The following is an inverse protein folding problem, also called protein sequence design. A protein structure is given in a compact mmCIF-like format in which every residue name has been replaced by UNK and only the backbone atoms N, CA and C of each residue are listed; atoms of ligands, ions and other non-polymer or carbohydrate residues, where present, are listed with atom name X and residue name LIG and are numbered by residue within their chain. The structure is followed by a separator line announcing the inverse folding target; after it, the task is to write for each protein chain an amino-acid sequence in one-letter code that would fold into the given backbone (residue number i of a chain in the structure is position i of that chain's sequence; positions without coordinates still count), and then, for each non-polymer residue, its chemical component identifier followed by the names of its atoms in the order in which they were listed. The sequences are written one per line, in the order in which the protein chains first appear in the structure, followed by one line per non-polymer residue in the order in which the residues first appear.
data_IF_744139735139
#
_entry.id   IF_744139735139
#
_cell.length_a   1.000
_cell.length_b   1.000
_cell.length_c   1.000
_cell.angle_alpha   90.00
_cell.angle_beta   90.00
_cell.angle_gamma   90.00
#
_symmetry.space_group_name_H-M   'P 1'
#
loop_
_entity.id
_entity.type
_entity.pdbx_description
1 polymer ?
#
# COMPACT_ATOMS: atom_id res chain seq x y z
N UNK A 1 16.30 6.17 8.15
CA UNK A 1 15.82 6.29 7.00
C UNK A 1 14.14 6.90 7.46
N UNK A 2 13.97 8.51 6.91
CA UNK A 2 12.92 8.63 7.14
C UNK A 2 11.93 8.07 6.70
N UNK A 3 10.85 8.42 7.82
CA UNK A 3 9.49 7.75 7.86
C UNK A 3 8.54 8.94 7.45
N UNK A 4 8.61 9.31 6.20
CA UNK A 4 7.62 10.27 5.55
C UNK A 4 7.76 9.88 4.35
N UNK A 5 6.27 9.35 3.34
CA UNK A 5 5.83 9.19 2.24
C UNK A 5 5.86 10.26 1.77
N UNK A 6 5.63 11.53 1.97
CA UNK A 6 6.23 12.90 1.89
C UNK A 6 6.72 13.58 2.91
N UNK A 7 8.45 13.52 3.19
CA UNK A 7 9.49 14.03 4.03
C UNK A 7 9.38 15.53 3.53
N UNK A 8 8.87 16.14 2.03
CA UNK A 8 9.02 17.14 1.92
C UNK A 8 7.93 17.93 1.78
N UNK A 9 7.46 17.98 2.94
CA UNK A 9 5.73 18.50 3.73
C UNK A 9 6.17 18.40 5.14
N UNK A 10 5.94 19.08 6.07
CA UNK A 10 5.30 19.15 7.35
C UNK A 10 4.04 19.62 7.52
N UNK A 11 2.97 19.04 7.74
CA UNK A 11 1.85 19.50 8.04
C UNK A 11 1.68 20.89 9.61
N UNK A 12 1.69 21.73 8.89
CA UNK A 12 2.03 22.80 10.00
C UNK A 12 0.67 23.96 9.59
N UNK A 13 -0.25 23.55 10.03
CA UNK A 13 -1.69 24.48 10.03
C UNK A 13 -1.56 25.84 10.73
N UNK A 14 -0.79 26.84 9.86
CA UNK A 14 -0.54 27.88 10.77
C UNK A 14 -1.45 28.85 8.98
N UNK A 15 -2.54 29.59 9.25
CA UNK A 15 -3.05 30.59 7.97
C UNK A 15 -2.15 31.49 8.10
N UNK A 16 -1.08 31.47 7.37
CA UNK A 16 -0.34 32.68 6.61
C UNK A 16 -1.18 33.58 5.74
N UNK A 17 -1.09 35.05 5.71
CA UNK A 17 -1.97 35.42 4.99
C UNK A 17 -0.97 35.43 3.58
N UNK A 18 -2.09 35.37 2.91
CA UNK A 18 -1.62 35.35 1.14
C UNK A 18 -0.13 35.99 0.53
N UNK A 19 0.82 35.12 0.98
CA UNK A 19 2.06 35.60 0.33
C UNK A 19 1.77 35.42 -1.32
N UNK A 20 2.72 36.20 -1.93
CA UNK A 20 3.15 36.04 -3.44
C UNK A 20 3.83 35.08 -3.55
N UNK A 21 3.34 34.07 -4.48
CA UNK A 21 3.96 32.82 -4.93
C UNK A 21 5.15 33.27 -5.41
N UNK A 22 6.00 33.03 -4.69
CA UNK A 22 7.86 32.99 -4.91
C UNK A 22 8.32 31.84 -5.91
N UNK A 23 8.33 31.81 -6.78
CA UNK A 23 8.95 30.92 -8.25
C UNK A 23 10.48 31.27 -7.87
N UNK A 24 11.47 30.16 -7.89
CA UNK A 24 12.83 29.90 -7.74
C UNK A 24 12.97 28.80 -8.84
N UNK A 25 14.48 28.77 -9.03
CA UNK A 25 14.90 27.63 -9.74
C UNK A 25 15.06 26.47 -9.02
N UNK A 26 14.41 25.30 -9.54
CA UNK A 26 13.97 23.82 -8.81
C UNK A 26 15.38 23.89 -7.90
N UNK A 27 15.80 23.17 -6.76
CA UNK A 27 16.88 22.73 -6.35
C UNK A 27 16.98 21.79 -6.74
N UNK A 28 17.99 21.18 -6.58
CA UNK A 28 18.79 19.30 -7.00
C UNK A 28 18.04 18.57 -6.57
N UNK A 29 16.84 18.17 -7.42
CA UNK A 29 16.34 16.41 -6.78
C UNK A 29 16.72 15.20 -6.82
N UNK A 30 16.68 13.92 -5.93
CA UNK A 30 17.36 13.02 -6.51
C UNK A 30 15.78 12.03 -6.62
N UNK A 31 15.96 11.12 -7.16
CA UNK A 31 15.03 9.99 -7.33
C UNK A 31 14.31 9.48 -5.98
N UNK A 32 15.69 9.32 -5.02
CA UNK A 32 15.51 8.78 -3.62
C UNK A 32 14.20 10.14 -2.92
N UNK A 33 14.16 11.20 -3.50
CA UNK A 33 13.77 12.34 -2.45
C UNK A 33 12.13 12.15 -2.68
N UNK A 34 11.80 11.36 -4.14
CA UNK A 34 10.75 11.79 -5.09
C UNK A 34 9.97 10.59 -4.87
N UNK A 35 10.98 9.31 -4.87
CA UNK A 35 10.30 7.74 -5.03
C UNK A 35 9.38 7.44 -3.50
N UNK A 36 7.81 7.14 -4.21
CA UNK A 36 6.77 7.00 -3.65
C UNK A 36 6.14 8.09 -2.79
N UNK A 37 6.43 9.77 -3.56
CA UNK A 37 5.69 11.02 -2.94
C UNK A 37 4.44 10.73 -3.48
N UNK A 38 3.72 11.85 -3.75
CA UNK A 38 2.25 11.90 -3.77
C UNK A 38 1.91 13.45 -4.30
N UNK A 39 1.43 13.69 -5.78
CA UNK A 39 1.00 14.96 -5.90
C UNK A 39 -0.60 15.13 -7.05
N UNK A 40 -0.54 16.37 -6.83
CA UNK A 40 -1.59 16.68 -7.53
C UNK A 40 -0.97 17.36 -9.27
N UNK A 41 -1.59 17.03 -10.71
CA UNK A 41 -1.05 17.52 -11.61
C UNK A 41 -2.18 18.51 -12.52
N UNK A 42 -1.76 19.99 -12.68
CA UNK A 42 -2.28 20.69 -13.23
C UNK A 42 -1.43 21.45 -14.56
N UNK A 43 -2.24 22.35 -15.35
CA UNK A 43 -1.35 23.14 -15.69
C UNK A 43 -2.28 24.57 -15.77
N UNK A 44 -1.64 25.63 -15.87
CA UNK A 44 -1.58 27.32 -15.58
C UNK A 44 -2.95 27.39 -16.63
N UNK A 45 -3.62 26.99 -17.19
CA UNK A 45 -4.26 27.45 -18.36
C UNK A 45 -5.98 26.60 -18.11
N UNK A 46 -5.77 25.39 -17.79
CA UNK A 46 -6.74 24.17 -17.18
C UNK A 46 -7.07 23.98 -15.68
N UNK A 47 -6.51 24.59 -15.05
CA UNK A 47 -5.97 23.69 -13.78
C UNK A 47 -5.76 22.37 -13.11
N UNK A 48 -6.23 22.07 -12.04
CA UNK A 48 -6.10 20.79 -11.45
C UNK A 48 -6.46 19.69 -12.58
N UNK A 49 -6.10 18.12 -13.20
CA UNK A 49 -6.77 17.47 -13.67
C UNK A 49 -6.95 15.86 -13.13
N UNK A 50 -5.38 16.18 -12.25
CA UNK A 50 -5.60 14.37 -11.38
C UNK A 50 -5.19 15.16 -9.92
N UNK A 51 -5.80 15.10 -8.87
CA UNK A 51 -5.69 15.35 -7.75
C UNK A 51 -4.56 14.82 -6.98
N UNK A 52 -4.23 12.82 -7.57
CA UNK A 52 -3.72 12.30 -6.68
C UNK A 52 -3.25 12.02 -7.74
N UNK A 53 -1.83 11.70 -8.01
CA UNK A 53 -0.63 10.88 -8.51
C UNK A 53 0.62 10.34 -7.72
N UNK A 54 0.90 9.48 -8.12
CA UNK A 54 2.27 9.00 -7.68
C UNK A 54 3.43 8.89 -8.16
N UNK A 55 4.58 9.32 -8.22
CA UNK A 55 6.53 9.19 -8.44
C UNK A 55 6.12 7.67 -7.98
N UNK A 56 5.80 6.59 -8.45
CA UNK A 56 5.99 5.03 -8.23
C UNK A 56 7.39 4.50 -8.33
N UNK A 57 7.71 3.31 -7.40
CA UNK A 57 9.16 3.21 -7.50
C UNK A 57 9.83 2.91 -9.12
N UNK A 58 10.43 2.59 -9.42
CA UNK A 58 11.01 2.19 -10.75
C UNK A 58 10.81 3.13 -11.95
N UNK A 59 10.54 4.07 -11.34
CA UNK A 59 9.72 5.53 -12.52
C UNK A 59 8.83 5.43 -12.80
N UNK A 60 7.91 4.20 -12.18
CA UNK A 60 6.42 4.29 -12.60
C UNK A 60 5.38 5.33 -12.29
N UNK A 61 4.30 6.04 -13.05
CA UNK A 61 3.38 6.64 -12.61
C UNK A 61 2.71 5.98 -12.18
N UNK A 62 2.31 5.97 -10.76
CA UNK A 62 0.55 5.85 -10.06
C UNK A 62 -0.31 6.98 -9.97
N UNK A 63 -1.52 6.11 -10.14
CA UNK A 63 -2.68 6.34 -10.04
C UNK A 63 -3.39 7.50 -11.04
N UNK A 64 -2.49 7.73 -11.92
CA UNK A 64 -2.81 9.02 -13.51
C UNK A 64 -1.98 7.84 -14.61
N UNK A 65 -2.25 7.92 -15.75
CA UNK A 65 -2.36 6.91 -17.19
C UNK A 65 -2.76 7.61 -17.61
N UNK A 66 -2.02 8.51 -18.56
CA UNK A 66 -1.97 8.99 -20.11
C UNK A 66 -0.58 8.84 -20.32
N UNK A 67 -0.53 8.24 -22.14
CA UNK A 67 0.40 8.21 -22.63
C UNK A 67 1.53 9.16 -22.75
N UNK A 68 1.36 10.51 -22.56
CA UNK A 68 1.87 11.64 -22.70
C UNK A 68 2.69 11.56 -21.09
N UNK A 69 2.60 10.82 -19.90
CA UNK A 69 2.81 10.58 -18.44
C UNK A 69 3.09 9.26 -18.08
N UNK A 70 4.10 8.40 -19.59
CA UNK A 70 4.09 7.31 -18.58
C UNK A 70 5.54 6.68 -17.50
N UNK A 71 6.80 7.85 -17.40
CA UNK A 71 7.03 7.10 -16.69
C UNK A 71 7.82 8.36 -16.04
N UNK A 72 8.65 8.60 -15.45
CA UNK A 72 9.31 9.54 -14.15
C UNK A 72 10.70 9.92 -13.70
N UNK A 73 11.63 10.71 -14.33
CA UNK A 73 13.07 10.05 -13.53
C UNK A 73 13.34 11.35 -13.63
N UNK A 74 14.46 11.59 -13.38
CA UNK A 74 15.39 12.68 -12.83
C UNK A 74 16.48 12.81 -13.06
N UNK A 75 16.62 13.33 -14.31
CA UNK A 75 17.84 14.34 -15.41
C UNK A 75 18.33 15.55 -14.85
N UNK A 76 19.77 15.30 -14.35
CA UNK A 76 20.62 16.48 -14.02
C UNK A 76 19.65 17.64 -12.69
N UNK A 77 19.46 16.95 -11.81
CA UNK A 77 18.72 17.54 -10.83
C UNK A 77 17.17 17.81 -10.74
N UNK A 78 16.52 17.64 -12.13
CA UNK A 78 15.42 18.09 -12.39
C UNK A 78 14.56 16.49 -12.55
N UNK A 79 13.30 16.75 -11.98
CA UNK A 79 12.40 15.79 -12.26
C UNK A 79 11.73 16.04 -13.86
N UNK A 80 11.71 15.19 -14.34
CA UNK A 80 11.46 15.45 -15.89
C UNK A 80 9.96 14.04 -15.66
N UNK A 81 8.80 14.52 -16.09
CA UNK A 81 8.11 13.12 -16.82
C UNK A 81 8.25 13.21 -18.55
N UNK A 82 7.76 11.96 -18.53
CA UNK A 82 8.52 11.25 -19.82
C UNK A 82 7.05 10.39 -20.45
N UNK A 83 6.77 10.50 -21.85
CA UNK A 83 5.98 9.62 -22.46
C UNK A 83 6.08 8.11 -23.01
N UNK A 84 5.20 7.74 -23.50
CA UNK A 84 5.57 6.10 -23.83
C UNK A 84 6.33 6.15 -24.67
N UNK A 85 7.25 6.74 -25.75
CA UNK A 85 8.44 7.01 -26.20
C UNK A 85 9.73 7.23 -26.03
N UNK A 86 9.77 7.37 -24.66
CA UNK A 86 10.98 7.51 -23.52
C UNK A 86 11.57 9.13 -23.97
N UNK A 87 10.41 10.01 -24.53
CA UNK A 87 10.93 11.56 -24.73
C UNK A 87 10.04 12.61 -23.32
N UNK A 88 10.95 13.59 -22.86
CA UNK A 88 10.51 14.05 -21.93
C UNK A 88 9.11 15.46 -22.09
N UNK A 89 8.82 14.71 -21.26
CA UNK A 89 6.80 15.52 -21.80
C UNK A 89 6.66 16.79 -21.09
N UNK A 90 7.47 16.66 -20.00
CA UNK A 90 7.75 17.86 -19.01
C UNK A 90 8.98 17.71 -18.38
N UNK A 91 9.88 19.47 -18.26
CA UNK A 91 11.03 19.37 -17.67
C UNK A 91 10.52 20.13 -16.85
N UNK A 92 10.58 19.34 -14.92
CA UNK A 92 10.14 20.97 -14.25
C UNK A 92 11.72 21.71 -13.34
N UNK A 93 11.90 22.48 -14.13
CA UNK A 93 13.39 23.26 -13.53
C UNK A 93 12.71 24.45 -12.61
N UNK A 94 11.54 24.64 -12.15
CA UNK A 94 11.33 25.88 -11.19
C UNK A 94 10.41 25.43 -10.11
N UNK A 95 10.72 25.63 -8.61
CA UNK A 95 10.34 25.73 -7.16
C UNK A 95 9.92 26.83 -7.11
N UNK A 96 7.94 26.35 -5.98
CA UNK A 96 8.07 27.02 -5.06
C UNK A 96 8.42 26.14 -3.56
N UNK A 97 9.06 27.19 -3.51
CA UNK A 97 9.41 27.02 -1.51
C UNK A 97 9.18 27.71 -0.68
N UNK A 98 8.17 27.11 0.31
CA UNK A 98 8.40 28.07 1.69
C UNK A 98 8.63 27.40 3.22
N UNK A 99 9.17 27.32 4.16
CA UNK A 99 9.95 27.68 5.43
C UNK A 99 10.77 26.54 5.02
N UNK A 100 11.45 26.11 3.68
CA UNK A 100 12.79 25.11 3.28
C UNK A 100 11.93 23.61 2.58
N UNK A 101 10.29 23.81 2.86
CA UNK A 101 9.42 22.78 2.08
C UNK A 101 9.16 23.22 0.55
N UNK A 102 9.37 21.93 -0.13
CA UNK A 102 8.62 22.17 -1.27
C UNK A 102 7.26 21.94 -1.84
N UNK A 103 6.35 23.82 -1.82
CA UNK A 103 4.82 22.90 -2.11
C UNK A 103 4.74 23.40 -3.21
N UNK A 104 5.76 23.23 -4.35
CA UNK A 104 5.21 22.82 -5.65
C UNK A 104 6.57 23.21 -7.05
N UNK A 105 6.28 22.42 -8.18
CA UNK A 105 6.78 22.62 -9.21
C UNK A 105 6.25 22.99 -9.90
N UNK A 106 7.12 23.71 -11.35
CA UNK A 106 6.77 24.00 -12.29
C UNK A 106 7.56 23.33 -13.45
N UNK A 107 6.97 23.25 -14.34
CA UNK A 107 7.67 22.69 -15.65
C UNK A 107 7.18 23.15 -17.01
N UNK A 108 7.70 23.94 -17.99
CA UNK A 108 6.77 23.55 -19.58
C UNK A 108 7.07 22.55 -20.53
N UNK A 109 6.07 21.98 -20.96
CA UNK A 109 6.06 20.66 -21.68
C UNK A 109 4.87 20.19 -22.00
N UNK A 110 4.59 19.47 -22.92
CA UNK A 110 3.48 19.15 -23.65
C UNK A 110 2.93 17.53 -23.34
N UNK A 111 1.92 17.94 -22.56
CA UNK A 111 1.01 16.71 -22.45
C UNK A 111 -0.29 16.28 -23.54
N UNK A 112 -0.98 15.64 -23.62
CA UNK A 112 -1.90 15.35 -24.35
C UNK A 112 -1.92 16.37 -25.87
N UNK A 113 -0.81 16.59 -25.90
CA UNK A 113 -0.89 17.79 -27.54
C UNK A 113 -1.14 19.24 -26.88
N UNK A 114 -1.19 19.37 -25.67
CA UNK A 114 -1.07 20.62 -25.10
C UNK A 114 -0.09 21.37 -24.45
N UNK A 115 0.71 22.21 -25.30
CA UNK A 115 1.43 22.89 -24.46
C UNK A 115 1.72 23.75 -23.62
N UNK A 116 1.76 23.81 -22.36
CA UNK A 116 1.83 24.82 -21.61
C UNK A 116 2.33 24.72 -20.09
N UNK A 117 2.60 25.57 -19.03
CA UNK A 117 3.60 24.87 -18.36
C UNK A 117 2.43 24.31 -16.63
N UNK A 118 3.39 23.39 -16.66
CA UNK A 118 2.63 21.94 -15.66
C UNK A 118 2.67 22.41 -14.27
N UNK A 119 1.95 22.16 -13.45
CA UNK A 119 2.36 22.17 -11.80
C UNK A 119 2.25 20.79 -11.43
N UNK A 120 3.01 20.83 -10.63
CA UNK A 120 2.97 19.32 -9.57
C UNK A 120 2.94 19.92 -7.95
N UNK A 121 1.87 20.18 -7.33
CA UNK A 121 1.77 19.99 -6.01
C UNK A 121 1.76 19.09 -5.45
N UNK A 122 2.27 19.01 -3.90
CA UNK A 122 2.10 17.66 -3.05
C UNK A 122 1.04 17.48 -2.65
N UNK A 123 0.57 16.15 -2.16
CA UNK A 123 -0.75 15.98 -2.10
C UNK A 123 -1.12 14.96 -1.28
N UNK A 124 -1.99 15.13 0.13
CA UNK A 124 -1.99 13.41 1.12
C UNK A 124 -2.77 12.69 0.17
N UNK A 125 -2.93 11.49 0.93
CA UNK A 125 -3.94 10.79 0.27
C UNK A 125 -5.83 11.63 0.69
N UNK A 126 -6.43 11.40 -0.19
CA UNK A 126 -7.52 11.90 0.23
C UNK A 126 -8.39 11.34 1.64
N UNK A 127 -8.74 12.38 2.01
CA UNK A 127 -10.02 11.65 3.37
C UNK A 127 -10.90 10.54 2.83
N UNK A 128 -10.91 9.62 3.68
CA UNK A 128 -12.06 8.67 3.59
C UNK A 128 -13.22 9.04 3.30
N UNK A 129 -14.21 8.92 1.78
CA UNK A 129 -15.56 9.80 2.14
C UNK A 129 -16.84 9.13 3.23
N UNK A 130 -16.63 8.01 3.41
CA UNK A 130 -18.03 7.85 4.14
C UNK A 130 -17.31 7.50 5.77
N UNK A 131 -16.00 7.56 5.90
CA UNK A 131 -16.29 6.94 7.87
C UNK A 131 -14.85 7.87 7.86
N UNK A 132 -14.26 9.17 7.19
CA UNK A 132 -13.42 9.48 7.94
C UNK A 132 -13.19 9.76 9.32
N UNK A 133 -11.88 9.51 9.87
CA UNK A 133 -11.55 10.26 11.20
C UNK A 133 -11.91 11.30 11.68
N UNK A 134 -12.39 12.10 12.24
CA UNK A 134 -12.33 13.35 12.67
C UNK A 134 -10.83 13.82 13.10
N UNK A 135 -10.89 15.08 12.43
CA UNK A 135 -9.19 16.09 12.82
C UNK A 135 -8.92 15.65 14.77
N UNK A 136 -7.67 15.36 14.80
CA UNK A 136 -6.97 15.74 15.77
C UNK A 136 -7.25 14.00 16.48
N UNK A 137 -8.08 13.14 16.17
CA UNK A 137 -8.39 11.77 16.64
C UNK A 137 -6.69 10.86 16.43
N UNK A 138 -6.09 10.59 17.35
CA UNK A 138 -4.94 9.45 17.33
C UNK A 138 -5.24 8.69 16.61
N UNK A 139 -4.69 7.91 15.90
CA UNK A 139 -4.72 6.49 15.16
C UNK A 139 -3.39 5.95 15.40
N UNK A 140 -3.06 5.11 16.27
CA UNK A 140 -2.09 4.91 17.23
C UNK A 140 -2.35 3.42 17.82
N UNK A 141 -2.13 2.30 17.63
CA UNK A 141 -2.20 1.57 18.12
C UNK A 141 -1.29 1.35 19.56
N UNK A 142 -1.21 1.25 20.82
CA UNK A 142 -0.43 0.35 21.72
C UNK A 142 0.06 -0.93 21.90
N UNK A 143 1.75 -1.22 21.84
CA UNK A 143 1.97 -2.26 21.84
C UNK A 143 1.69 -3.11 23.39
N UNK A 144 1.29 -4.13 24.04
CA UNK A 144 0.93 -4.36 25.26
C UNK A 144 2.09 -5.48 25.24
N UNK A 145 2.82 -5.63 23.89
CA UNK A 145 4.27 -6.81 23.68
C UNK A 145 4.97 -6.69 22.68
N UNK A 146 6.03 -6.16 22.87
CA UNK A 146 7.18 -5.69 21.78
C UNK A 146 8.58 -6.51 21.92
N UNK A 147 9.23 -7.18 21.25
CA UNK A 147 10.72 -7.05 21.76
C UNK A 147 11.46 -5.92 22.13
N UNK A 148 12.32 -6.34 23.16
CA UNK A 148 13.08 -5.60 23.43
C UNK A 148 14.69 -5.26 22.23
N UNK A 149 14.94 -4.28 22.01
CA UNK A 149 16.20 -4.08 20.44
C UNK A 149 17.15 -4.99 20.01
N UNK A 150 16.60 -5.52 18.98
CA UNK A 150 18.08 -6.16 18.39
C UNK A 150 17.55 -7.42 18.00
N UNK A 151 16.86 -8.28 18.53
CA UNK A 151 16.30 -9.67 17.81
C UNK A 151 15.54 -9.32 16.62
N UNK A 152 15.46 -9.19 15.46
CA UNK A 152 14.25 -9.06 14.48
C UNK A 152 14.59 -10.23 13.37
N UNK A 153 13.66 -11.03 12.79
CA UNK A 153 13.63 -11.88 11.63
C UNK A 153 13.01 -10.69 10.23
N UNK A 154 13.73 -10.22 9.00
CA UNK A 154 13.56 -9.98 7.93
C UNK A 154 11.95 -9.68 7.66
N UNK A 155 10.86 -10.59 8.09
CA UNK A 155 9.64 -10.92 7.47
C UNK A 155 8.84 -10.46 8.47
N UNK A 156 7.91 -9.98 7.94
CA UNK A 156 6.84 -9.77 9.56
C UNK A 156 5.21 -10.50 8.88
N UNK A 157 4.39 -11.40 9.58
CA UNK A 157 2.86 -11.05 9.44
C UNK A 157 2.44 -10.68 10.77
N UNK A 158 1.14 -9.78 10.06
CA UNK A 158 0.46 -8.65 10.81
C UNK A 158 -0.80 -9.29 10.47
N UNK A 159 -1.41 -9.91 11.69
CA UNK A 159 -2.74 -10.87 11.25
C UNK A 159 -3.49 -9.85 12.57
N UNK A 160 -4.83 -9.05 12.36
CA UNK A 160 -6.02 -9.00 12.67
C UNK A 160 -6.65 -10.12 13.48
N UNK A 161 -6.66 -10.39 14.84
CA UNK A 161 -7.06 -11.99 14.90
C UNK A 161 -7.92 -12.24 16.00
N UNK A 162 -9.18 -12.86 16.28
CA UNK A 162 -9.87 -13.40 17.35
C UNK A 162 -9.96 -14.34 17.39
N UNK A 163 -10.70 -14.30 19.05
CA UNK A 163 -10.48 -16.20 19.79
C UNK A 163 -10.53 -17.24 18.47
N UNK A 164 -10.93 -17.18 17.30
CA UNK A 164 -10.92 -17.97 16.24
C UNK A 164 -9.87 -18.09 15.20
N UNK A 165 -8.72 -17.33 15.36
CA UNK A 165 -7.86 -17.48 13.90
C UNK A 165 -7.39 -18.19 13.87
N UNK A 166 -6.62 -18.68 12.47
CA UNK A 166 -5.88 -19.58 12.71
C UNK A 166 -4.73 -19.81 12.98
N UNK A 167 -4.10 -18.60 12.90
CA UNK A 167 -2.74 -18.19 13.16
C UNK A 167 -1.57 -19.51 13.85
N UNK A 168 -2.34 -19.52 15.04
CA UNK A 168 -1.87 -20.82 15.76
C UNK A 168 -1.14 -21.97 14.60
N UNK A 169 -1.62 -22.17 13.39
CA UNK A 169 -1.33 -23.05 12.45
C UNK A 169 -0.10 -22.98 11.59
N UNK A 170 -0.40 -21.44 11.84
CA UNK A 170 1.32 -21.44 11.06
C UNK A 170 2.52 -21.53 11.61
N UNK A 171 2.19 -22.42 12.80
CA UNK A 171 3.90 -22.18 13.57
C UNK A 171 4.04 -24.06 13.74
N UNK A 172 3.05 -24.54 12.76
CA UNK A 172 3.45 -26.08 12.50
C UNK A 172 4.77 -26.41 11.41
N UNK A 173 4.95 -27.77 11.73
CA UNK A 173 6.20 -27.65 10.68
C UNK A 173 7.39 -27.16 10.25
N UNK A 174 7.09 -25.82 11.24
CA UNK A 174 8.98 -24.87 11.22
C UNK A 174 9.36 -24.71 12.99
N UNK A 175 10.22 -24.66 12.89
CA UNK A 175 10.84 -24.36 14.37
C UNK A 175 11.43 -22.62 14.35
N UNK A 176 11.92 -22.68 15.90
CA UNK A 176 12.54 -20.84 15.98
C UNK A 176 13.46 -20.60 15.02
N UNK A 177 14.38 -21.84 14.94
CA UNK A 177 15.37 -21.70 14.31
C UNK A 177 15.54 -21.20 12.44
N UNK A 178 14.40 -21.70 12.05
CA UNK A 178 14.49 -21.69 10.89
C UNK A 178 13.13 -20.98 10.28
N UNK A 179 12.26 -20.28 11.63
CA UNK A 179 11.51 -19.24 10.90
C UNK A 179 12.04 -18.37 10.46
N UNK A 180 11.81 -17.69 9.85
CA UNK A 180 12.69 -16.18 8.87
C UNK A 180 11.46 -15.18 9.10
N UNK A 181 10.40 -15.09 10.22
CA UNK A 181 9.22 -14.19 9.77
C UNK A 181 9.19 -13.61 11.37
N UNK A 182 8.71 -13.08 11.80
CA UNK A 182 7.83 -12.41 12.99
C UNK A 182 6.17 -12.38 13.18
N UNK A 183 5.82 -12.45 14.06
CA UNK A 183 3.84 -12.21 14.12
C UNK A 183 4.00 -11.16 14.65
N UNK A 184 3.17 -9.93 14.37
CA UNK A 184 2.50 -9.14 14.97
C UNK A 184 0.52 -9.39 15.29
N UNK A 185 -0.29 -9.49 16.29
CA UNK A 185 -0.96 -9.85 16.39
C UNK A 185 -1.71 -8.57 16.64
N UNK A 186 -2.82 -8.13 15.54
CA UNK A 186 -3.87 -6.90 16.11
C UNK A 186 -5.37 -7.69 16.94
N UNK A 187 -5.69 -7.76 17.79
CA UNK A 187 -6.46 -8.39 18.54
C UNK A 187 -7.80 -7.56 18.71
N UNK A 188 -8.60 -8.38 17.82
CA UNK A 188 -10.13 -7.20 17.93
C UNK A 188 -11.09 -7.90 18.76
N UNK A 189 -10.97 -9.31 19.74
CA UNK A 189 -11.83 -9.58 20.38
C UNK A 189 -12.03 -8.41 21.40
N UNK A 190 -13.56 -8.83 22.35
CA UNK A 190 -13.49 -7.56 22.89
C UNK A 190 -12.85 -7.86 24.43
N UNK A 191 -13.00 -8.91 24.81
CA UNK A 191 -12.30 -10.25 25.68
C UNK A 191 -10.71 -9.78 25.47
N UNK A 192 -10.30 -9.46 27.18
CA UNK A 192 -8.57 -9.51 27.43
C UNK A 192 -8.43 -10.90 25.83
N UNK A 193 -7.08 -10.18 25.65
CA UNK A 193 -6.60 -11.09 24.51
C UNK A 193 -5.94 -12.01 25.19
N UNK A 194 -6.54 -13.54 25.09
CA UNK A 194 -6.38 -14.76 25.26
C UNK A 194 -5.63 -15.82 23.92
N UNK A 195 -4.43 -14.71 23.46
CA UNK A 195 -3.57 -15.28 22.70
C UNK A 195 -2.94 -16.43 23.01
N UNK A 196 -3.20 -17.45 22.11
CA UNK A 196 -2.80 -18.91 22.18
C UNK A 196 -1.31 -19.30 22.53
N UNK A 197 -1.15 -20.41 22.85
CA UNK A 197 -0.10 -20.77 23.23
C UNK A 197 1.18 -20.43 22.24
N UNK A 198 1.01 -20.16 21.09
CA UNK A 198 1.64 -19.44 19.70
C UNK A 198 2.69 -18.48 20.10
N UNK A 199 4.07 -18.90 19.76
CA UNK A 199 5.00 -17.37 20.29
C UNK A 199 4.60 -16.58 18.87
N UNK A 200 4.98 -15.00 19.80
CA UNK A 200 4.22 -13.87 18.80
C UNK A 200 5.32 -12.40 19.31
N UNK A 201 6.06 -11.99 18.40
CA UNK A 201 6.67 -10.98 18.86
C UNK A 201 5.57 -9.70 19.07
N UNK A 202 4.75 -9.55 18.48
CA UNK A 202 3.99 -8.03 18.92
C UNK A 202 2.26 -8.26 19.46
N UNK A 203 1.98 -7.37 19.74
CA UNK A 203 0.60 -8.01 20.93
C UNK A 203 -0.03 -6.67 20.89
N UNK A 204 -1.32 -6.09 20.35
CA UNK A 204 -2.10 -4.88 20.74
C UNK A 204 -3.23 -5.20 20.64
N UNK A 205 -4.06 -4.53 21.46
CA UNK A 205 -5.47 -4.88 22.06
C UNK A 205 -6.14 -3.65 20.87
N UNK A 206 -7.30 -3.85 20.19
CA UNK A 206 -8.02 -2.89 19.21
C UNK A 206 -9.43 -3.61 19.36
N UNK A 207 -10.10 -3.74 20.39
CA UNK A 207 -11.50 -4.39 20.47
C UNK A 207 -12.02 -3.83 19.44
N UNK A 208 -13.27 -4.37 18.77
CA UNK A 208 -14.28 -4.73 18.00
C UNK A 208 -14.14 -3.11 16.77
N UNK A 209 -12.15 -3.47 16.06
CA UNK A 209 -12.33 -2.31 15.46
C UNK A 209 -11.87 -3.65 13.90
N UNK A 210 -11.94 -3.34 12.57
CA UNK A 210 -11.88 -4.02 11.43
C UNK A 210 -10.00 -4.25 11.16
N UNK A 211 -9.91 -4.90 10.02
CA UNK A 211 -8.67 -5.65 10.14
C UNK A 211 -7.79 -4.38 9.46
N UNK A 212 -8.31 -3.14 8.36
CA UNK A 212 -7.84 -2.05 7.70
C UNK A 212 -7.28 -1.51 8.43
N UNK A 213 -8.73 -0.76 9.45
CA UNK A 213 -8.35 0.34 10.62
C UNK A 213 -7.06 -0.51 11.82
N UNK A 214 -6.96 -1.59 11.63
CA UNK A 214 -6.01 -2.12 12.72
C UNK A 214 -4.51 -2.17 12.24
N UNK A 215 -4.76 -2.30 10.93
CA UNK A 215 -3.25 -2.19 10.15
C UNK A 215 -2.45 -0.89 9.78
N UNK A 216 -3.75 0.09 9.91
CA UNK A 216 -3.17 1.47 9.94
C UNK A 216 -2.99 2.15 11.27
N UNK A 217 -3.54 1.43 12.63
CA UNK A 217 -3.23 2.03 13.85
C UNK A 217 -1.96 1.41 14.08
N UNK A 218 -1.39 -0.08 13.88
CA UNK A 218 -0.06 -0.65 13.99
C UNK A 218 0.65 0.07 13.46
N UNK A 219 0.40 0.09 11.93
CA UNK A 219 2.05 0.97 11.37
C UNK A 219 1.83 2.86 11.16
N UNK A 220 1.67 3.11 12.61
CA UNK A 220 1.58 4.78 13.04
C UNK A 220 3.04 4.88 12.13
N UNK A 221 2.97 6.45 12.35
CA UNK A 221 4.54 6.99 12.25
C UNK A 221 5.95 6.44 13.54
N UNK A 222 6.79 6.14 13.34
CA UNK A 222 7.76 5.49 13.94
C UNK A 222 7.33 4.51 14.66
N UNK A 223 6.42 3.53 14.11
CA UNK A 223 6.02 2.31 14.53
C UNK A 223 7.08 1.58 14.37
N UNK A 224 7.77 0.26 14.93
CA UNK A 224 8.86 -0.67 14.91
C UNK A 224 8.81 -1.33 13.82
N UNK A 225 7.36 -1.83 13.51
CA UNK A 225 6.73 -2.67 12.33
C UNK A 225 7.16 -1.90 11.10
N UNK A 226 7.60 -1.14 10.66
CA UNK A 226 8.37 -0.51 9.80
C UNK A 226 9.88 -0.77 9.14
N UNK A 227 10.64 -1.70 9.95
CA UNK A 227 11.99 -2.12 10.05
C UNK A 227 11.81 -3.48 9.44
N UNK A 228 10.73 -4.34 9.10
CA UNK A 228 10.31 -5.02 8.43
C UNK A 228 10.82 -5.30 6.53
N UNK A 229 10.77 -6.01 5.72
CA UNK A 229 11.41 -5.66 4.53
C UNK A 229 10.30 -6.46 3.73
N UNK A 230 9.26 -7.19 4.41
CA UNK A 230 8.21 -7.99 3.47
C UNK A 230 7.36 -7.88 4.78
N UNK A 231 5.89 -7.93 4.26
CA UNK A 231 4.77 -7.93 5.35
C UNK A 231 3.42 -8.70 4.81
N UNK A 232 3.57 -9.48 5.77
CA UNK A 232 2.45 -10.13 4.45
C UNK A 232 0.92 -9.54 6.10
N UNK A 233 -0.47 -9.35 5.20
CA UNK A 233 -1.56 -9.03 6.02
C UNK A 233 -2.06 -10.03 5.97
N UNK A 234 -2.61 -10.90 6.37
CA UNK A 234 -3.66 -11.68 6.27
C UNK A 234 -4.87 -11.73 7.05
N UNK A 235 -6.00 -12.39 6.71
CA UNK A 235 -7.05 -11.98 7.65
C UNK A 235 -6.84 -13.73 8.04
N UNK A 236 -7.57 -13.69 9.49
CA UNK A 236 -7.31 -14.44 10.57
C UNK A 236 -8.06 -16.01 10.26
N UNK A 237 -8.40 -16.29 9.06
CA UNK A 237 -9.18 -17.36 8.34
C UNK A 237 -8.45 -18.33 7.55
N UNK A 238 -7.35 -18.11 7.33
CA UNK A 238 -6.15 -18.25 6.51
C UNK A 238 -4.98 -20.17 6.57
N UNK A 239 -5.44 -21.32 6.17
CA UNK A 239 -5.13 -21.99 6.73
C UNK A 239 -3.84 -22.38 5.83
N UNK A 240 -2.77 -22.57 6.48
CA UNK A 240 -0.88 -23.02 6.31
C UNK A 240 0.11 -23.15 7.31
N UNK A 241 0.69 -23.47 7.01
CA UNK A 241 2.08 -23.94 7.93
C UNK A 241 2.81 -23.10 7.90
N UNK A 242 4.22 -23.23 8.83
CA UNK A 242 4.76 -22.31 8.31
C UNK A 242 6.39 -22.37 7.51
N UNK A 243 5.96 -23.32 6.96
CA UNK A 243 7.42 -23.96 5.64
C UNK A 243 6.63 -22.66 4.47
N UNK A 244 5.45 -23.19 4.47
CA UNK A 244 4.62 -22.26 3.78
C UNK A 244 4.74 -20.84 3.49
N UNK A 245 4.47 -20.27 4.75
CA UNK A 245 4.86 -18.99 5.12
C UNK A 245 6.27 -18.41 4.85
N UNK A 246 7.41 -19.37 5.20
CA UNK A 246 9.01 -19.09 4.86
C UNK A 246 9.34 -18.88 3.61
N UNK A 247 8.64 -19.81 2.66
CA UNK A 247 8.70 -20.15 1.10
C UNK A 247 8.19 -18.90 0.42
N UNK A 248 6.98 -18.43 0.93
CA UNK A 248 6.18 -16.94 0.48
C UNK A 248 7.26 -15.58 0.78
N UNK A 249 7.80 -15.50 1.91
CA UNK A 249 8.97 -14.87 1.96
C UNK A 249 9.77 -14.70 1.27
N UNK A 250 10.40 -15.76 1.19
CA UNK A 250 11.96 -16.16 0.33
C UNK A 250 11.65 -15.95 -1.26
N UNK A 251 10.32 -16.50 -1.79
CA UNK A 251 9.35 -16.13 -3.21
C UNK A 251 9.58 -14.68 -3.60
N UNK A 252 9.10 -14.09 -2.92
CA UNK A 252 8.77 -12.21 -2.24
C UNK A 252 9.71 -11.77 -2.51
N UNK A 253 11.03 -12.31 -2.02
CA UNK A 253 12.46 -11.60 -2.11
C UNK A 253 12.85 -11.72 -3.08
N UNK A 254 13.26 -13.00 -3.63
CA UNK A 254 14.02 -13.61 -4.59
C UNK A 254 13.20 -12.83 -5.86
N UNK A 255 12.10 -12.41 -6.04
CA UNK A 255 11.66 -12.03 -7.60
C UNK A 255 11.20 -10.53 -7.19
N UNK A 256 11.77 -9.93 -6.61
CA UNK A 256 11.54 -8.48 -6.18
C UNK A 256 10.26 -8.08 -5.77
N UNK A 257 9.33 -8.41 -5.41
CA UNK A 257 7.67 -8.02 -5.52
C UNK A 257 7.18 -7.44 -4.21
N UNK A 258 6.83 -6.52 -5.21
CA UNK A 258 6.17 -5.36 -4.50
C UNK A 258 4.75 -5.20 -3.65
N UNK A 259 3.99 -6.33 -4.59
CA UNK A 259 2.90 -6.40 -3.78
C UNK A 259 2.44 -8.55 -4.84
N UNK A 260 2.00 -9.06 -3.69
CA UNK A 260 1.64 -10.48 -4.03
C UNK A 260 1.25 -10.88 -3.33
N UNK A 261 0.73 -12.20 -3.46
CA UNK A 261 0.02 -13.11 -2.29
C UNK A 261 -0.03 -14.48 -2.84
N UNK A 262 0.03 -15.59 -1.93
CA UNK A 262 -0.08 -16.63 -1.92
C UNK A 262 -1.28 -17.47 -3.20
N UNK A 263 -0.90 -18.61 -3.90
CA UNK A 263 -2.39 -18.60 -4.15
C UNK A 263 -3.13 -19.48 -3.76
N UNK A 264 -4.97 -19.66 -3.78
CA UNK A 264 -5.53 -19.92 -3.09
C UNK A 264 -6.21 -21.68 -3.65
N UNK A 265 -6.50 -22.36 -1.82
CA UNK A 265 -6.14 -24.15 -2.82
C UNK A 265 -8.07 -23.80 -3.19
N UNK A 266 -8.06 -24.87 -4.27
CA UNK A 266 -9.52 -25.78 -4.92
C UNK A 266 -9.48 -26.90 -4.15
N UNK A 267 -11.17 -26.53 -3.65
CA UNK A 267 -11.19 -28.09 -3.33
C UNK A 267 -12.55 -27.75 -1.92
N UNK A 268 -12.75 -29.04 -1.06
CA UNK A 268 -13.45 -28.72 0.09
C UNK A 268 -12.59 -27.79 1.64
N UNK A 269 -13.41 -27.21 2.08
CA UNK A 269 -13.10 -26.76 3.29
C UNK A 269 -12.33 -24.86 2.91
N UNK A 270 -12.06 -24.84 1.25
CA UNK A 270 -11.41 -23.38 1.06
C UNK A 270 -12.15 -22.78 0.23
N UNK A 271 -12.57 -21.57 0.47
CA UNK A 271 -13.67 -20.72 -0.66
C UNK A 271 -12.58 -19.25 -1.10
N UNK A 272 -12.41 -19.55 -2.38
CA UNK A 272 -11.60 -18.69 -3.18
C UNK A 272 -12.63 -17.97 -4.17
N UNK A 273 -12.70 -16.38 -3.72
CA UNK A 273 -13.23 -15.65 -4.70
C UNK A 273 -13.22 -15.93 -6.18
N UNK A 274 -11.68 -15.74 -6.40
CA UNK A 274 -11.75 -15.09 -7.70
C UNK A 274 -10.53 -16.08 -8.55
N UNK A 275 -11.40 -17.09 -9.56
CA UNK A 275 -10.32 -17.56 -10.15
C UNK A 275 -9.01 -17.67 -10.24
N UNK A 276 -8.95 -15.97 -10.74
CA UNK A 276 -7.49 -15.73 -11.10
C UNK A 276 -6.60 -16.14 -9.83
N UNK A 277 -7.17 -16.11 -8.65
CA UNK A 277 -5.97 -16.26 -7.06
C UNK A 277 -6.13 -17.58 -7.18
N UNK A 278 -6.50 -18.71 -7.99
CA UNK A 278 -6.31 -19.96 -7.24
C UNK A 278 -5.20 -21.01 -7.82
N UNK A 279 -4.46 -21.46 -7.15
CA UNK A 279 -3.17 -22.04 -7.63
C UNK A 279 -3.26 -22.90 -8.87
N UNK A 280 -1.97 -22.48 -9.60
CA UNK A 280 -1.93 -23.20 -11.14
C UNK A 280 -1.09 -24.33 -10.70
N UNK A 281 -1.15 -25.35 -11.37
CA UNK A 281 -0.24 -26.48 -11.10
C UNK A 281 0.99 -26.44 -12.10
N UNK A 282 2.05 -26.77 -11.96
CA UNK A 282 3.40 -26.44 -12.59
C UNK A 282 3.87 -25.02 -12.66
N UNK A 283 3.48 -24.32 -11.58
CA UNK A 283 3.86 -23.01 -11.43
C UNK A 283 4.14 -22.30 -9.99
N UNK A 284 5.37 -22.13 -9.90
CA UNK A 284 6.38 -21.46 -8.54
C UNK A 284 5.66 -20.21 -8.89
N UNK A 285 5.69 -18.76 -9.11
CA UNK A 285 5.02 -17.55 -9.67
C UNK A 285 4.80 -17.33 -10.77
N UNK A 286 3.18 -16.74 -10.65
CA UNK A 286 3.06 -16.07 -12.26
C UNK A 286 2.59 -14.36 -11.70
N UNK A 287 2.92 -13.78 -13.11
CA UNK A 287 3.42 -12.13 -12.27
C UNK A 287 1.73 -11.96 -13.30
N UNK A 288 0.63 -11.13 -12.21
CA UNK A 288 -0.77 -11.00 -12.49
C UNK A 288 -1.10 -9.78 -11.73
N UNK A 289 -1.70 -9.24 -12.41
CA UNK A 289 -2.47 -7.65 -12.58
C UNK A 289 -3.16 -7.15 -11.06
N UNK A 290 -3.42 -8.37 -10.02
CA UNK A 290 -4.39 -8.49 -9.35
C UNK A 290 -3.76 -9.27 -7.92
N UNK A 291 -4.10 -8.86 -6.81
CA UNK A 291 -3.63 -9.32 -5.62
C UNK A 291 -4.96 -9.28 -4.68
N UNK A 292 -5.40 -10.28 -4.08
CA UNK A 292 -6.85 -10.33 -3.20
C UNK A 292 -6.45 -9.34 -1.35
N UNK A 293 -7.79 -8.35 -1.19
CA UNK A 293 -7.15 -7.88 0.12
C UNK A 293 -7.15 -8.75 1.26
N UNK A 294 -7.32 -10.31 1.07
CA UNK A 294 -7.82 -10.70 1.93
C UNK A 294 -6.11 -11.47 2.41
N UNK A 295 -5.10 -11.56 1.42
CA UNK A 295 -4.11 -12.41 2.15
C UNK A 295 -2.39 -11.38 1.09
N UNK A 296 -2.68 -10.12 1.36
CA UNK A 296 -1.56 -9.67 0.20
C UNK A 296 0.00 -9.67 1.38
N UNK A 297 1.22 -9.89 0.46
CA UNK A 297 2.83 -9.60 0.96
C UNK A 297 2.98 -8.29 0.25
N UNK A 298 3.74 -7.36 1.03
CA UNK A 298 4.27 -5.92 0.50
C UNK A 298 5.14 -5.77 0.86
N UNK A 299 6.05 -5.34 0.32
CA UNK A 299 7.62 -4.87 -0.01
C UNK A 299 6.94 -3.31 0.95
N UNK A 300 8.37 -3.48 1.90
CA UNK A 300 8.24 -2.45 2.70
C UNK A 300 7.21 -0.42 2.08
N UNK A 301 8.58 -0.80 0.79
CA UNK A 301 8.11 0.83 0.21
C UNK A 301 7.05 0.75 -0.43
N UNK A 302 6.08 -0.42 -1.01
CA UNK A 302 5.31 -0.29 -1.53
C UNK A 302 4.15 -0.50 -0.31
N UNK A 303 4.06 -1.08 0.79
CA UNK A 303 3.05 -0.83 2.26
C UNK A 303 3.05 1.09 2.38
N UNK A 304 4.16 1.44 2.74
CA UNK A 304 4.59 3.06 2.80
C UNK A 304 3.75 3.88 1.77
N UNK A 305 3.48 3.22 0.67
CA UNK A 305 2.69 4.05 -0.11
C UNK A 305 1.73 3.93 -0.09
N UNK A 306 1.05 2.57 0.28
CA UNK A 306 -0.32 2.08 0.72
C UNK A 306 -1.40 2.57 2.04
N UNK A 307 -0.26 2.17 2.42
CA UNK A 307 -0.78 2.42 4.31
C UNK A 307 -2.21 3.30 4.27
N UNK A 308 -1.73 4.76 3.89
CA UNK A 308 -3.04 5.46 4.27
C UNK A 308 -3.89 5.21 3.30
N UNK A 309 -4.16 4.78 2.20
CA UNK A 309 -5.62 4.14 1.90
C UNK A 309 -6.60 3.16 2.88
N UNK A 310 -6.01 2.68 3.37
CA UNK A 310 -6.39 1.76 4.46
C UNK A 310 -6.98 2.30 6.20
N UNK A 311 -6.64 3.61 6.05
CA UNK A 311 -6.56 4.65 7.28
C UNK A 311 -8.10 3.96 8.34
N UNK A 312 -9.35 4.39 6.99
CA UNK A 312 -10.78 4.49 7.43
C UNK A 312 -11.61 3.62 7.03
N UNK A 313 -10.99 2.57 6.15
CA UNK A 313 -11.85 1.55 5.52
C UNK A 313 -12.12 0.61 6.36
N UNK A 314 -13.62 0.19 6.03
CA UNK A 314 -14.41 -0.62 6.86
C UNK A 314 -14.29 -2.18 5.94
N UNK A 315 -14.39 -2.29 5.27
CA UNK A 315 -14.82 -3.32 4.21
C UNK A 315 -13.66 -4.02 3.65
N UNK A 316 -12.83 -3.16 3.36
CA UNK A 316 -11.85 -3.50 2.30
C UNK A 316 -11.55 -3.07 0.82
N UNK A 317 -12.93 -3.37 0.58
CA UNK A 317 -13.52 -3.69 -1.01
C UNK A 317 -12.84 -2.40 -1.72
N UNK A 318 -11.88 -2.65 -2.90
CA UNK A 318 -11.35 -1.47 -4.00
C UNK A 318 -10.09 -1.53 -3.38
N UNK A 319 -9.67 -1.63 -2.24
CA UNK A 319 -8.01 -1.69 -2.23
C UNK A 319 -6.94 -2.41 -2.65
N UNK A 320 -7.35 -3.63 -3.13
CA UNK A 320 -7.15 -4.52 -4.32
C UNK A 320 -6.73 -4.02 -5.37
N UNK A 321 -7.54 -3.15 -6.03
CA UNK A 321 -7.60 -1.91 -7.16
C UNK A 321 -6.54 -0.86 -6.94
N UNK A 322 -6.93 -0.56 -5.78
CA UNK A 322 -5.89 0.71 -5.50
C UNK A 322 -4.62 0.64 -5.21
N UNK A 323 -4.22 -0.52 -4.29
CA UNK A 323 -2.74 -0.43 -4.37
C UNK A 323 -2.01 -0.44 -5.59
N UNK A 324 -2.34 -2.01 -6.53
CA UNK A 324 -1.74 -1.36 -8.20
C UNK A 324 -1.90 -0.41 -8.98
N UNK A 325 -2.94 0.63 -8.75
CA UNK A 325 -2.91 1.90 -9.16
C UNK A 325 -1.89 3.06 -8.47
N UNK A 326 -1.82 2.61 -7.44
CA UNK A 326 -0.50 3.66 -6.93
C UNK A 326 0.15 2.79 -7.11
N UNK A 327 0.54 1.98 -7.05
CA UNK A 327 2.15 1.49 -7.24
C UNK A 327 2.37 1.33 -9.23
N UNK A 328 1.51 2.32 -9.42
CA UNK A 328 2.07 1.88 -11.19
C UNK A 328 1.41 0.90 -12.16
N UNK A 329 1.29 0.15 -11.52
CA UNK A 329 0.58 -1.60 -12.33
C UNK A 329 1.99 -2.11 -12.88
N UNK A 330 2.74 -2.47 -11.93
CA UNK A 330 4.07 -3.05 -11.84
C UNK A 330 4.18 -4.21 -12.08
N UNK A 331 4.02 -4.52 -13.67
CA UNK A 331 3.53 -6.00 -13.76
C UNK A 331 4.76 -6.66 -13.72
N UNK A 332 5.75 -6.44 -13.76
CA UNK A 332 7.30 -7.71 -13.35
C UNK A 332 7.40 -7.60 -11.52
N UNK A 333 6.62 -6.62 -10.95
CA UNK A 333 6.65 -6.86 -9.54
C UNK A 333 5.71 -7.10 -8.74
N UNK A 334 4.74 -7.66 -9.80
CA UNK A 334 3.12 -8.03 -8.69
C UNK A 334 3.00 -9.56 -9.26
N UNK A 335 2.89 -10.28 -8.46
CA UNK A 335 2.29 -11.89 -8.93
C UNK A 335 1.97 -12.61 -7.57
N UNK A 336 1.18 -13.81 -8.10
CA UNK A 336 0.88 -14.88 -7.20
C UNK A 336 1.31 -15.47 -7.49
N UNK A 337 2.10 -16.31 -6.30
CA UNK A 337 3.27 -17.01 -5.78
C UNK A 337 2.19 -18.61 -5.53
N UNK A 338 2.53 -19.38 -6.45
CA UNK A 338 1.42 -20.82 -6.58
C UNK A 338 2.56 -22.08 -6.13
N UNK A 339 4.03 -21.43 -5.65
CA UNK A 339 4.13 -22.65 -5.20
C UNK A 339 4.06 -22.66 -3.74
N UNK A 340 3.04 -22.26 -3.30
CA UNK A 340 2.22 -22.42 -1.80
C UNK A 340 0.70 -22.13 -2.12
N UNK A 341 0.10 -22.85 -1.31
CA UNK A 341 -1.49 -22.46 -1.74
C UNK A 341 -1.93 -22.80 -0.36
N UNK A 342 -2.96 -21.68 -0.04
CA UNK A 342 -3.13 -21.46 1.59
C UNK A 342 -5.24 -21.73 1.08
N UNK A 343 -5.43 -22.41 2.32
CA UNK A 343 -6.57 -22.61 2.01
C UNK A 343 -7.83 -21.17 2.99
N UNK A 344 -8.60 -20.82 2.44
CA UNK A 344 -9.44 -19.71 2.75
C UNK A 344 -10.93 -20.12 3.47
N UNK A 345 -10.84 -20.10 4.52
CA UNK A 345 -11.64 -21.29 5.15
C UNK A 345 -13.26 -20.76 5.70
N UNK A 346 -13.50 -19.32 5.43
CA UNK A 346 -14.80 -18.83 5.32
C UNK A 346 -15.26 -18.48 4.30
N UNK A 347 -16.63 -18.62 3.84
CA UNK A 347 -17.30 -17.95 3.03
C UNK A 347 -17.35 -16.60 2.68
N UNK A 348 -17.23 -15.64 1.71
CA UNK A 348 -17.81 -14.40 1.57
C UNK A 348 -19.06 -13.69 2.25
N UNK A 349 -19.14 -12.97 2.68
CA UNK A 349 -20.51 -11.93 3.14
C UNK A 349 -20.88 -12.98 4.51
N UNK A 350 -20.06 -13.78 4.74
CA UNK A 350 -20.27 -14.43 6.38
C UNK A 350 -20.34 -13.05 7.21
N UNK A 351 -19.40 -12.05 7.18
CA UNK A 351 -19.02 -10.87 8.74
C UNK A 351 -19.37 -10.08 8.22
N UNK A 352 -19.82 -9.72 7.00
CA UNK A 352 -20.52 -7.77 6.66
C UNK A 352 -21.25 -8.16 5.50
N UNK A 353 -21.69 -6.70 5.48
CA UNK A 353 -22.71 -6.78 4.11
C UNK A 353 -22.59 -6.20 2.83
N UNK A 354 -22.14 -6.85 1.88
CA UNK A 354 -21.80 -7.02 0.87
C UNK A 354 -21.87 -5.78 0.24
N UNK A 355 -23.56 -5.00 0.22
CA UNK A 355 -23.92 -3.98 -0.52
C UNK A 355 -23.68 -2.60 0.23
N UNK A 356 -23.14 -2.38 1.57
CA UNK A 356 -22.70 -1.56 2.12
C UNK A 356 -20.84 -1.51 1.83
N UNK A 357 -20.61 -2.95 1.43
CA UNK A 357 -18.74 -2.97 0.94
C UNK A 357 -18.80 -2.42 -0.60
N UNK A 358 -19.55 -2.68 -1.35
CA UNK A 358 -19.45 -2.14 -2.81
C UNK A 358 -19.73 -0.96 -3.09
N UNK A 359 -20.67 -0.08 -2.13
CA UNK A 359 -20.86 1.25 -1.96
C UNK A 359 -20.01 2.22 -1.89
N UNK A 360 -19.23 1.53 -0.39
CA UNK A 360 -17.85 2.06 -0.05
C UNK A 360 -16.71 1.91 -1.13
N UNK A 361 -16.47 0.69 -1.74
CA UNK A 361 -15.48 0.88 -2.73
C UNK A 361 -15.64 1.75 -3.98
N UNK A 362 -16.92 1.63 -4.56
CA UNK A 362 -17.53 3.29 -5.51
C UNK A 362 -17.17 4.63 -5.11
N UNK A 363 -17.29 4.69 -3.61
CA UNK A 363 -17.33 5.83 -2.99
C UNK A 363 -15.04 6.01 -2.88
N UNK A 364 -14.58 5.00 -3.09
CA UNK A 364 -12.95 5.42 -2.56
C UNK A 364 -12.91 5.32 -4.26
N UNK A 365 -12.99 4.64 -5.18
CA UNK A 365 -13.08 4.93 -6.32
C UNK A 365 -13.06 6.76 -7.15
N UNK A 366 -14.08 7.23 -6.78
CA UNK A 366 -14.58 8.30 -7.14
C UNK A 366 -13.34 9.30 -6.34
N UNK A 367 -13.57 8.97 -5.09
CA UNK A 367 -12.22 10.30 -4.13
C UNK A 367 -11.10 9.70 -4.89
N UNK A 368 -10.67 8.47 -5.07
CA UNK A 368 -8.80 8.67 -5.50
C UNK A 368 -9.08 9.01 -7.07
N UNK A 369 -10.56 9.38 -8.06
CA UNK A 369 -10.20 9.76 -9.60
C UNK A 369 -9.76 8.17 -10.20
N UNK A 370 -10.12 7.24 -9.60
CA UNK A 370 -10.04 5.81 -10.17
C UNK A 370 -10.51 5.24 -10.90
N UNK A 371 -10.42 4.39 -12.00
CA UNK A 371 -11.27 3.54 -13.02
C UNK A 371 -10.71 2.26 -12.70
N UNK A 372 -11.48 1.70 -12.86
CA UNK A 372 -11.39 -0.10 -12.39
C UNK A 372 -10.52 -0.51 -13.76
N UNK A 373 -9.17 -1.29 -13.67
CA UNK A 373 -9.18 -2.45 -14.72
C UNK A 373 -9.99 -4.09 -14.41
N UNK A 374 -10.10 -4.35 -15.53
CA UNK A 374 -10.57 -5.63 -15.80
C UNK A 374 -10.24 -6.41 -16.05
N UNK A 375 -9.90 -7.63 -14.96
CA UNK A 375 -8.50 -8.53 -14.92
C UNK A 375 -9.67 -9.86 -15.30
N UNK A 376 -9.32 -10.51 -16.57
CA UNK A 376 -10.09 -11.75 -16.61
C UNK A 376 -10.20 -12.84 -15.18
N UNK A 377 -10.95 -13.56 -14.58
CA UNK A 377 -11.13 -14.10 -13.59
C UNK A 377 -11.22 -13.24 -11.82
N UNK A 378 -11.31 -12.14 -12.27
CA UNK A 378 -11.46 -11.50 -11.36
C UNK A 378 -13.25 -11.41 -11.43
N UNK A 379 -13.91 -11.15 -10.22
CA UNK A 379 -15.56 -11.14 -10.30
C UNK A 379 -16.06 -9.88 -9.86
#
# INVERSE_FOLDING_TARGET
MSLAANSLHKPAYEVHPASQIQWSDAPPLTQDMLNGTFWSLGDVNRGIFSRFMVLAPEGMIGNYFDPAVDFWHVMAGRLCLIDRDGLPSVIFDSAHIEDGNLMALAGRGVIGGVDSTYLLVPADHPPHPLFSTPVGVERKAKFLVQPQEGLRRPNLVVVPAGSKSLHPRWFEKIDDASRNWDLCIGYYGAETPEVSDSPYEYLAHLPKTKKFKIIYDLFHQGSPLWNYERIWLPDDDLLCDGEDINRMFHLSHKHGLDLAQPSLKKGPGSYPNHPLTVQRPNSVVRFEGFVEIMCPVFSRRALQICIESMKDVESGYGLDHLWPSFLGRPAARMAIIDAISVAHTRPLGATYNVNAAVEEQAALFRTYQYTPLKYAGVW
#
